data_IF_208062983326
#
_entry.id   IF_208062983326
#
_cell.length_a   1.000
_cell.length_b   1.000
_cell.length_c   1.000
_cell.angle_alpha   90.00
_cell.angle_beta   90.00
_cell.angle_gamma   90.00
#
_symmetry.space_group_name_H-M   'P 1'
#
loop_
_entity.id
_entity.type
_entity.pdbx_description
1 polymer ?
#
# COMPACT_ATOMS: atom_id res chain seq x y z
N UNK A 1 -7.64 5.36 3.69
CA UNK A 1 -8.04 5.00 2.88
C UNK A 1 -8.60 3.58 3.82
N UNK A 2 -10.06 3.85 4.44
CA UNK A 2 -10.77 2.31 5.49
C UNK A 2 -12.21 2.70 4.72
N UNK A 3 -12.72 1.24 4.93
CA UNK A 3 -14.05 1.07 4.50
C UNK A 3 -14.72 1.30 5.64
N UNK A 4 -16.19 1.95 5.49
CA UNK A 4 -17.20 2.38 6.91
C UNK A 4 -17.41 2.06 8.26
N UNK A 5 -16.67 0.39 7.68
CA UNK A 5 -16.56 -0.50 8.93
C UNK A 5 -15.06 -0.58 9.94
N UNK A 6 -14.85 0.28 9.41
CA UNK A 6 -13.24 0.96 9.80
C UNK A 6 -11.90 -0.04 9.42
N UNK A 7 -12.17 -0.87 8.62
CA UNK A 7 -10.93 -1.56 8.36
C UNK A 7 -10.47 -0.59 6.98
N UNK A 8 -9.10 -1.68 7.01
CA UNK A 8 -8.12 -0.88 6.30
C UNK A 8 -8.57 -1.61 4.77
N UNK A 9 -8.06 -0.48 3.46
CA UNK A 9 -8.94 -1.52 2.19
C UNK A 9 -7.52 -2.15 1.89
N UNK A 10 -6.41 -1.68 1.77
CA UNK A 10 -4.82 -2.47 1.72
C UNK A 10 -5.55 -3.75 2.13
N UNK A 11 -4.96 -4.49 1.29
CA UNK A 11 -4.75 -6.22 1.71
C UNK A 11 -3.34 -6.50 1.80
N UNK A 12 -2.57 -5.27 1.92
CA UNK A 12 -0.66 -5.72 1.62
C UNK A 12 -0.33 -6.53 0.44
N UNK A 13 -1.03 -6.29 -0.84
CA UNK A 13 -0.99 -7.08 -1.81
C UNK A 13 0.31 -6.55 -2.94
N UNK A 14 1.30 -5.78 -1.94
CA UNK A 14 2.11 -4.82 -2.61
C UNK A 14 2.19 -4.14 -4.55
N UNK A 15 1.22 -4.36 -4.91
CA UNK A 15 0.93 -4.59 -6.15
C UNK A 15 1.23 -2.64 -6.47
N UNK A 16 0.81 -1.88 -5.77
CA UNK A 16 1.19 -0.44 -5.53
C UNK A 16 2.72 -0.25 -6.00
N UNK A 17 3.52 -0.90 -5.13
CA UNK A 17 5.16 -0.82 -5.37
C UNK A 17 5.41 -0.83 -6.98
N UNK A 18 5.03 -2.79 -7.01
CA UNK A 18 5.61 -3.64 -8.04
C UNK A 18 5.00 -2.21 -8.98
N UNK A 19 3.85 -1.57 -9.77
CA UNK A 19 3.63 -1.13 -10.90
C UNK A 19 4.24 0.82 -11.02
N UNK A 20 4.87 1.02 -9.25
CA UNK A 20 5.42 2.56 -9.46
C UNK A 20 6.65 2.56 -10.16
N UNK A 21 6.35 3.56 -11.40
CA UNK A 21 7.63 3.58 -11.87
C UNK A 21 8.80 4.08 -11.76
N UNK A 22 8.61 4.95 -10.50
CA UNK A 22 9.49 5.75 -9.56
C UNK A 22 10.20 4.75 -8.66
N UNK A 23 9.30 3.86 -8.45
CA UNK A 23 9.94 3.34 -6.74
C UNK A 23 9.54 4.19 -5.58
N UNK A 24 8.27 4.33 -5.56
CA UNK A 24 8.21 5.67 -4.91
C UNK A 24 7.37 5.59 -3.29
N UNK A 25 6.95 3.76 -3.50
CA UNK A 25 6.05 3.50 -2.25
C UNK A 25 6.40 2.44 -2.08
N UNK A 26 6.83 2.52 -0.54
CA UNK A 26 7.15 1.21 0.53
C UNK A 26 5.95 0.66 1.01
N UNK A 27 5.62 -0.45 0.91
CA UNK A 27 4.69 -1.06 1.51
C UNK A 27 5.47 -2.49 2.62
N UNK A 28 5.22 -2.58 3.85
CA UNK A 28 5.53 -3.31 4.86
C UNK A 28 4.26 -4.17 5.48
N UNK A 29 4.22 -5.68 5.57
CA UNK A 29 2.99 -6.10 6.12
C UNK A 29 3.25 -7.42 6.87
N UNK A 30 2.41 -7.64 7.66
CA UNK A 30 3.06 -8.39 9.02
C UNK A 30 1.76 -9.58 8.61
N UNK A 31 1.84 -10.89 9.02
CA UNK A 31 0.89 -11.60 9.17
C UNK A 31 -0.08 -11.79 10.81
N UNK A 32 -1.04 -11.37 10.44
CA UNK A 32 -1.62 -11.26 12.13
C UNK A 32 -2.18 -12.89 12.20
N UNK A 33 -2.30 -12.80 13.62
CA UNK A 33 -2.63 -14.10 14.78
C UNK A 33 -3.94 -15.00 13.39
N UNK A 34 -4.88 -14.07 13.10
CA UNK A 34 -6.02 -14.66 12.81
C UNK A 34 -5.56 -15.47 11.03
N UNK A 35 -4.12 -15.02 10.46
CA UNK A 35 -3.56 -15.37 9.27
C UNK A 35 -4.34 -14.35 8.20
N UNK A 36 -4.28 -13.64 8.36
CA UNK A 36 -4.86 -12.30 7.69
C UNK A 36 -3.67 -11.55 7.61
N UNK A 37 -3.31 -10.64 6.27
CA UNK A 37 -1.85 -10.23 5.79
C UNK A 37 -2.37 -8.76 6.26
N UNK A 38 -1.91 -8.12 7.18
CA UNK A 38 -2.13 -5.95 7.04
C UNK A 38 -1.07 -5.34 6.64
N UNK A 39 -1.09 -3.93 6.52
CA UNK A 39 -0.47 -3.32 6.53
C UNK A 39 0.26 -2.42 7.57
N UNK A 40 1.43 -2.75 7.72
CA UNK A 40 2.03 -2.00 9.11
C UNK A 40 2.70 -0.69 8.82
N UNK A 41 3.02 -0.81 7.67
CA UNK A 41 3.58 0.52 6.92
C UNK A 41 3.42 0.55 5.89
N UNK A 42 2.74 1.79 4.93
CA UNK A 42 2.49 2.16 4.04
C UNK A 42 3.08 3.71 4.00
N UNK A 43 4.17 3.45 3.21
CA UNK A 43 4.86 5.25 2.58
C UNK A 43 4.72 5.14 1.74
N UNK A 44 4.65 7.16 1.17
CA UNK A 44 4.94 7.00 -0.34
C UNK A 44 5.96 8.58 0.05
N UNK A 45 6.89 8.10 -0.75
CA UNK A 45 8.00 9.17 -0.81
C UNK A 45 7.55 10.13 -1.70
N UNK A 46 7.19 11.57 -1.76
CA UNK A 46 6.72 12.56 -2.60
C UNK A 46 7.89 13.18 -3.03
N UNK A 47 8.85 12.95 -2.85
CA UNK A 47 10.36 13.62 -3.74
C UNK A 47 10.37 12.53 -5.32
N UNK A 48 10.41 11.42 -4.89
CA UNK A 48 10.12 10.08 -5.70
C UNK A 48 9.36 10.05 -6.85
N UNK A 49 7.82 10.36 -6.28
CA UNK A 49 6.63 10.52 -7.19
C UNK A 49 6.60 11.26 -8.18
N UNK A 50 6.33 10.14 -9.40
CA UNK A 50 6.31 11.46 -10.38
C UNK A 50 4.51 11.21 -10.95
N UNK A 51 3.73 11.23 -9.76
CA UNK A 51 2.16 11.63 -9.84
C UNK A 51 1.92 11.09 -11.21
N UNK A 52 2.11 9.25 -11.76
CA UNK A 52 1.12 8.95 -12.84
C UNK A 52 0.21 8.60 -12.91
N UNK A 53 -0.17 8.35 -11.22
CA UNK A 53 -1.84 7.26 -11.57
C UNK A 53 -1.93 6.33 -11.21
N UNK A 54 -0.71 5.39 -11.70
CA UNK A 54 -1.18 3.67 -11.83
C UNK A 54 -1.55 3.06 -10.35
N UNK A 55 -1.09 3.52 -9.22
CA UNK A 55 -1.33 3.07 -7.84
C UNK A 55 -2.64 3.01 -7.75
N UNK A 56 -3.87 3.96 -8.20
CA UNK A 56 -5.42 4.44 -8.15
C UNK A 56 -5.87 3.87 -9.27
N UNK A 57 -5.52 3.19 -10.38
CA UNK A 57 -5.99 3.00 -11.69
C UNK A 57 -6.37 1.12 -10.90
#
# INVERSE_FOLDING_TARGET
MKYENGEERCIACKLCSAVCPANAISIDSEENEDGTRRTTRFDIDAFKCVYCGFCEE
#
